data_IF_455531767992
#
_entry.id   IF_455531767992
#
_cell.length_a   1.000
_cell.length_b   1.000
_cell.length_c   1.000
_cell.angle_alpha   90.00
_cell.angle_beta   90.00
_cell.angle_gamma   90.00
#
_symmetry.space_group_name_H-M   'P 1'
#
loop_
_entity.id
_entity.type
_entity.pdbx_description
1 polymer ?
#
# COMPACT_ATOMS: atom_id res chain seq x y z
N UNK A 1 -12.55 -4.95 10.96
CA UNK A 1 -13.60 -3.79 10.89
C UNK A 1 -13.41 -2.78 10.09
N UNK A 2 -14.01 -2.40 9.43
CA UNK A 2 -14.55 -1.05 8.56
C UNK A 2 -15.51 -0.46 9.06
N UNK A 3 -15.50 1.24 8.97
CA UNK A 3 -16.50 2.06 9.15
C UNK A 3 -16.77 3.08 8.25
N UNK A 4 -18.01 3.25 8.04
CA UNK A 4 -18.40 4.39 7.33
C UNK A 4 -19.32 5.31 7.74
N UNK A 5 -18.51 6.78 7.97
CA UNK A 5 -19.41 7.56 8.62
C UNK A 5 -20.13 8.85 7.73
N UNK A 6 -21.35 9.29 7.86
CA UNK A 6 -21.61 10.44 7.46
C UNK A 6 -21.02 11.52 8.04
N UNK A 7 -19.95 12.22 7.25
CA UNK A 7 -19.77 13.97 7.06
C UNK A 7 -20.57 14.78 7.00
N UNK A 8 -20.47 15.99 8.31
CA UNK A 8 -20.99 17.53 7.55
C UNK A 8 -20.62 18.05 5.96
N UNK A 9 -21.12 18.26 5.21
CA UNK A 9 -20.74 18.86 4.06
C UNK A 9 -19.60 20.15 3.81
N UNK A 10 -20.06 20.63 5.03
CA UNK A 10 -19.78 21.98 5.27
C UNK A 10 -18.70 22.05 6.33
N UNK A 11 -18.65 21.59 7.39
CA UNK A 11 -17.96 21.62 8.65
C UNK A 11 -16.85 20.46 8.53
N UNK A 12 -16.78 19.62 7.56
CA UNK A 12 -16.07 18.20 7.57
C UNK A 12 -16.57 16.94 8.83
N UNK A 13 -17.18 17.95 9.51
CA UNK A 13 -17.68 17.10 10.95
C UNK A 13 -18.28 15.61 10.70
N UNK A 14 -17.63 14.78 11.60
CA UNK A 14 -18.49 13.14 11.85
C UNK A 14 -20.03 13.75 12.23
N UNK A 15 -20.98 13.22 11.75
CA UNK A 15 -22.06 13.42 11.88
C UNK A 15 -22.80 11.97 12.55
N UNK A 16 -22.85 11.17 12.10
CA UNK A 16 -23.33 9.30 12.57
C UNK A 16 -22.43 8.53 11.68
N UNK A 17 -22.37 6.93 12.73
CA UNK A 17 -21.91 6.13 11.97
C UNK A 17 -22.99 5.58 10.88
N UNK A 18 -22.98 5.06 9.55
CA UNK A 18 -23.47 4.68 8.91
C UNK A 18 -23.81 3.58 8.88
N UNK A 19 -22.33 2.41 8.68
CA UNK A 19 -22.42 1.19 8.55
C UNK A 19 -21.21 0.72 9.04
N UNK A 20 -20.75 -0.49 9.64
CA UNK A 20 -20.03 -1.03 9.64
C UNK A 20 -19.90 -2.38 9.10
N UNK A 21 -18.57 -2.98 8.40
CA UNK A 21 -18.41 -3.82 7.70
C UNK A 21 -17.43 -4.71 8.27
N UNK A 22 -17.86 -6.31 8.35
CA UNK A 22 -16.82 -7.24 8.79
C UNK A 22 -16.59 -8.13 7.58
N UNK A 23 -15.37 -8.97 7.84
CA UNK A 23 -15.50 -9.81 6.46
C UNK A 23 -15.35 -11.00 7.12
N UNK A 24 -16.64 -12.26 7.03
CA UNK A 24 -16.99 -13.08 7.67
C UNK A 24 -16.22 -14.41 6.66
N UNK A 25 -14.77 -14.35 6.13
CA UNK A 25 -14.08 -15.15 5.54
C UNK A 25 -12.86 -15.93 6.30
N UNK A 26 -12.95 -17.14 5.60
CA UNK A 26 -11.63 -18.01 6.57
C UNK A 26 -10.43 -17.58 6.31
N UNK A 27 -9.67 -17.45 7.54
CA UNK A 27 -8.21 -16.61 7.31
C UNK A 27 -7.43 -17.66 7.17
N UNK A 28 -5.79 -16.83 6.98
CA UNK A 28 -5.15 -17.51 6.60
C UNK A 28 -4.06 -17.97 7.49
N UNK A 29 -3.40 -18.75 7.52
CA UNK A 29 -2.38 -19.71 8.40
C UNK A 29 -1.08 -19.02 9.19
N UNK A 30 -1.14 -17.85 8.92
CA UNK A 30 0.44 -17.08 9.23
C UNK A 30 -0.11 -16.27 10.88
N UNK A 31 0.55 -16.80 11.87
CA UNK A 31 0.09 -16.10 13.59
C UNK A 31 -0.42 -14.59 13.47
N UNK A 32 -0.64 -14.03 12.23
CA UNK A 32 -1.05 -12.66 13.00
C UNK A 32 -2.17 -12.86 11.27
N UNK A 33 -3.01 -13.62 11.24
CA UNK A 33 -3.99 -14.07 10.24
C UNK A 33 -5.82 -14.63 11.50
N UNK A 34 -5.32 -14.39 12.40
CA UNK A 34 -5.95 -14.81 13.85
C UNK A 34 -7.49 -14.63 13.41
N UNK A 35 -7.86 -13.31 13.05
CA UNK A 35 -8.95 -12.64 12.44
C UNK A 35 -8.99 -12.28 11.21
N UNK A 36 -10.03 -11.61 10.84
CA UNK A 36 -10.32 -9.95 9.83
C UNK A 36 -9.45 -9.45 10.16
N UNK A 37 -8.36 -8.37 9.29
CA UNK A 37 -7.48 -7.25 9.30
C UNK A 37 -7.60 -6.27 8.74
N UNK A 38 -8.65 -5.95 8.52
CA UNK A 38 -9.07 -4.29 7.25
C UNK A 38 -7.69 -3.94 7.42
N UNK A 39 -7.34 -3.43 6.30
CA UNK A 39 -6.01 -2.66 6.40
C UNK A 39 -5.94 -1.31 5.95
N UNK A 40 -6.64 -1.12 4.68
CA UNK A 40 -6.98 0.26 3.92
C UNK A 40 -8.16 0.16 2.98
N UNK A 41 -8.81 0.93 3.31
CA UNK A 41 -9.87 1.16 1.94
C UNK A 41 -9.27 2.58 1.07
N UNK A 42 -10.06 2.26 0.21
CA UNK A 42 -10.14 3.41 -1.17
C UNK A 42 -10.77 3.35 -2.08
N UNK A 43 -11.52 4.17 -3.07
CA UNK A 43 -11.81 4.21 -3.37
C UNK A 43 -11.63 4.06 -5.16
N UNK A 44 -11.66 3.45 -6.18
CA UNK A 44 -10.81 2.76 -7.56
C UNK A 44 -11.09 4.19 -8.26
N UNK A 45 -10.17 4.17 -8.95
CA UNK A 45 -9.78 5.33 -10.43
C UNK A 45 -11.48 5.42 -10.88
N UNK A 46 -12.32 4.45 -11.37
CA UNK A 46 -13.21 4.77 -11.80
C UNK A 46 -14.54 5.82 -11.09
N UNK A 47 -14.15 5.41 -10.02
CA UNK A 47 -15.33 6.39 -8.78
C UNK A 47 -16.47 5.32 -8.65
N UNK A 48 -16.11 4.31 -9.16
CA UNK A 48 -17.46 2.86 -9.39
C UNK A 48 -17.79 2.63 -8.10
N UNK A 49 -16.27 1.82 -7.45
CA UNK A 49 -15.90 1.05 -5.84
C UNK A 49 -15.30 1.63 -5.03
N UNK A 50 -15.41 1.13 -3.75
CA UNK A 50 -14.40 0.81 -2.24
C UNK A 50 -13.80 -0.28 -2.40
N UNK A 51 -12.60 -0.43 -2.32
CA UNK A 51 -11.88 -1.55 -1.72
C UNK A 51 -11.17 -1.48 -0.71
N UNK A 52 -11.50 -2.94 0.00
CA UNK A 52 -10.70 -2.83 1.49
C UNK A 52 -9.75 -4.05 1.63
N UNK A 53 -8.92 -4.43 1.60
CA UNK A 53 -7.78 -5.03 1.46
C UNK A 53 -8.04 -5.44 3.03
N UNK A 54 -7.71 -6.88 3.29
CA UNK A 54 -7.53 -7.62 4.39
C UNK A 54 -6.72 -8.84 4.69
N UNK A 55 -5.60 -8.34 5.46
CA UNK A 55 -4.23 -8.95 5.87
C UNK A 55 -5.20 -9.96 6.68
N UNK A 56 -6.08 -10.27 7.69
CA UNK A 56 -6.44 -11.64 8.16
C UNK A 56 -6.33 -12.37 7.07
N UNK A 57 -7.37 -12.26 5.83
CA UNK A 57 -8.38 -13.24 5.35
C UNK A 57 -7.54 -13.47 3.73
N UNK A 58 -6.46 -12.65 3.47
CA UNK A 58 -5.92 -12.86 2.26
C UNK A 58 -6.94 -12.67 0.84
N UNK A 59 -7.52 -11.38 0.64
CA UNK A 59 -8.73 -11.10 0.17
C UNK A 59 -8.46 -9.51 -0.16
N UNK A 60 -8.68 -9.07 -1.46
CA UNK A 60 -9.32 -7.74 -1.54
C UNK A 60 -10.74 -7.33 -1.46
N UNK A 61 -11.54 -7.07 -0.99
CA UNK A 61 -12.90 -7.28 -1.02
C UNK A 61 -13.43 -5.60 -1.81
N UNK A 62 -14.09 -5.87 -2.53
CA UNK A 62 -14.62 -4.32 -3.51
C UNK A 62 -16.27 -4.46 -3.00
N UNK A 63 -16.38 -3.68 -2.84
CA UNK A 63 -17.84 -3.17 -2.88
C UNK A 63 -18.34 -1.78 -3.62
N UNK A 64 -19.87 -1.75 -3.43
CA UNK A 64 -20.47 -1.20 -4.31
C UNK A 64 -21.38 0.09 -3.50
N UNK A 65 -21.01 1.14 -3.44
CA UNK A 65 -22.45 2.23 -3.21
C UNK A 65 -23.75 1.83 -3.86
N UNK A 66 -24.24 1.78 -2.74
CA UNK A 66 -25.71 1.51 -2.83
C UNK A 66 -26.68 2.88 -1.74
N UNK A 67 -28.14 2.82 -2.27
CA UNK A 67 -28.78 3.81 -1.18
C UNK A 67 -28.78 3.60 0.21
N UNK A 68 -28.48 2.75 0.95
CA UNK A 68 -28.36 2.22 2.55
C UNK A 68 -26.76 1.62 2.96
N UNK A 69 -25.96 1.97 2.11
CA UNK A 69 -24.32 1.99 2.22
C UNK A 69 -23.44 1.11 1.63
N UNK A 70 -22.89 0.61 1.59
CA UNK A 70 -21.90 -0.50 0.87
C UNK A 70 -22.31 -1.63 0.63
N UNK A 71 -22.49 -2.16 -0.35
CA UNK A 71 -22.52 -3.55 -0.60
C UNK A 71 -21.90 -4.16 -1.08
N UNK A 72 -21.26 -5.68 -0.84
CA UNK A 72 -19.95 -6.27 -1.39
C UNK A 72 -20.69 -6.56 -2.81
N UNK A 73 -19.49 -6.64 -3.59
CA UNK A 73 -19.55 -6.48 -4.92
C UNK A 73 -19.14 -7.52 -5.57
N UNK A 74 -17.37 -7.69 -5.50
CA UNK A 74 -16.82 -9.04 -5.50
C UNK A 74 -15.68 -9.07 -4.72
N UNK A 75 -15.06 -10.15 -4.93
CA UNK A 75 -14.03 -10.67 -3.89
C UNK A 75 -12.56 -11.42 -4.56
N UNK A 76 -11.04 -10.47 -4.75
CA UNK A 76 -10.38 -10.91 -5.11
C UNK A 76 -9.48 -11.89 -4.13
N UNK A 77 -8.87 -13.22 -4.17
CA UNK A 77 -8.56 -14.15 -3.47
C UNK A 77 -6.84 -14.06 -3.74
N UNK A 78 -5.89 -14.09 -2.92
CA UNK A 78 -4.55 -14.28 -2.92
C UNK A 78 -4.26 -15.26 -2.36
N UNK A 79 -2.80 -15.49 -2.07
CA UNK A 79 -1.93 -16.98 -2.21
C UNK A 79 -2.58 -16.99 -0.28
N UNK A 80 -2.40 -17.97 0.46
CA UNK A 80 -2.63 -17.95 1.75
C UNK A 80 -1.31 -17.75 2.64
N UNK A 81 -1.33 -16.87 3.47
CA UNK A 81 -0.29 -16.23 4.34
C UNK A 81 0.35 -15.45 3.35
N UNK A 82 -0.21 -14.75 2.87
CA UNK A 82 0.45 -13.32 1.55
C UNK A 82 0.02 -11.98 2.49
N UNK A 83 -1.26 -11.80 3.20
CA UNK A 83 -1.52 -10.81 4.12
C UNK A 83 -1.67 -9.37 2.87
N UNK A 84 -2.40 -8.67 2.02
CA UNK A 84 -2.41 -8.04 1.30
C UNK A 84 -3.28 -6.60 2.39
N UNK A 85 -2.54 -5.46 2.03
CA UNK A 85 -1.93 -4.57 2.86
C UNK A 85 -2.70 -3.30 2.41
N UNK A 86 -1.77 -2.55 1.03
CA UNK A 86 -2.18 -1.28 0.51
C UNK A 86 -2.30 -1.68 -0.85
N UNK A 87 -3.16 -0.98 -1.90
CA UNK A 87 -3.48 -0.82 -3.03
C UNK A 87 -2.81 0.44 -3.76
N UNK A 88 -1.66 0.49 -4.63
CA UNK A 88 -1.32 1.43 -5.55
C UNK A 88 -2.34 1.14 -6.98
N UNK A 89 -3.41 2.22 -7.52
CA UNK A 89 -3.28 2.18 -9.34
C UNK A 89 -2.40 2.68 -10.04
N UNK A 90 -2.13 2.18 -11.04
CA UNK A 90 -1.37 2.63 -12.60
C UNK A 90 -2.60 4.08 -12.71
N UNK A 91 -1.78 5.42 -13.45
CA UNK A 91 -2.30 6.22 -13.67
C UNK A 91 -3.40 6.04 -14.39
N UNK A 92 -3.94 5.01 -15.55
CA UNK A 92 -4.71 4.61 -16.08
C UNK A 92 -6.08 4.21 -15.72
N UNK A 93 -5.46 3.89 -14.63
CA UNK A 93 -6.42 2.91 -13.89
C UNK A 93 -6.89 1.31 -14.06
N UNK A 94 -6.39 0.66 -15.07
CA UNK A 94 -6.40 -0.40 -15.81
C UNK A 94 -5.73 -1.34 -14.80
N UNK A 95 -4.36 -1.24 -14.08
CA UNK A 95 -3.58 -2.04 -13.06
C UNK A 95 -3.48 -1.40 -11.81
N UNK A 96 -3.22 -2.58 -11.03
CA UNK A 96 -2.55 -1.86 -9.39
C UNK A 96 -1.67 -2.96 -8.54
N UNK A 97 -1.06 -2.64 -8.30
CA UNK A 97 0.26 -2.67 -7.08
C UNK A 97 -0.66 -3.58 -5.95
N UNK A 98 -0.78 -4.52 -5.50
CA UNK A 98 -1.09 -4.75 -4.40
C UNK A 98 0.26 -5.55 -3.26
N UNK A 99 0.45 -4.66 -2.46
CA UNK A 99 1.54 -5.20 -1.64
C UNK A 99 1.16 -6.24 -0.46
N UNK A 100 1.65 -7.24 -0.18
CA UNK A 100 1.94 -8.33 0.80
C UNK A 100 2.64 -8.48 1.59
N UNK A 101 1.73 -7.51 2.93
CA UNK A 101 2.85 -7.67 4.06
C UNK A 101 3.47 -8.91 5.28
N UNK A 102 2.99 -10.20 4.61
CA UNK A 102 3.69 -11.09 5.53
C UNK A 102 4.59 -12.18 4.18
N UNK A 103 4.14 -11.90 3.11
CA UNK A 103 5.05 -12.74 1.93
C UNK A 103 6.33 -11.72 1.72
N UNK A 104 6.40 -10.54 1.74
CA UNK A 104 7.30 -9.64 1.28
C UNK A 104 6.94 -9.35 -0.48
N UNK A 105 6.12 -9.38 -0.65
CA UNK A 105 5.93 -9.36 -2.56
C UNK A 105 4.48 -8.66 -2.63
N UNK A 106 5.08 -8.09 -3.95
CA UNK A 106 4.32 -7.15 -4.34
C UNK A 106 3.40 -7.91 -5.90
N UNK A 107 2.29 -8.24 -5.82
CA UNK A 107 1.53 -8.29 -7.14
C UNK A 107 1.26 -6.97 -7.84
N UNK A 108 1.61 -7.86 -9.35
CA UNK A 108 0.52 -7.04 -10.54
C UNK A 108 -0.51 -7.55 -10.93
N UNK A 109 -1.32 -6.53 -10.91
CA UNK A 109 -2.79 -7.19 -10.96
C UNK A 109 -3.54 -6.02 -12.30
N UNK A 110 -3.71 -7.13 -12.95
CA UNK A 110 -5.26 -5.96 -13.79
C UNK A 110 -6.48 -6.08 -12.96
N UNK A 111 -6.75 -4.50 -13.22
CA UNK A 111 -8.31 -4.36 -12.81
C UNK A 111 -9.14 -3.83 -13.40
N UNK A 112 -10.65 -4.82 -13.31
CA UNK A 112 -11.28 -5.03 -14.44
C UNK A 112 -12.76 -5.16 -13.31
N UNK A 113 -13.76 -4.08 -13.26
CA UNK A 113 -15.01 -3.82 -13.12
C UNK A 113 -15.21 -4.14 -11.24
N UNK A 114 -14.15 -3.82 -10.68
CA UNK A 114 -14.03 -4.37 -9.30
C UNK A 114 -13.26 -5.30 -9.20
N UNK A 115 -12.68 -6.26 -10.18
CA UNK A 115 -11.48 -7.43 -9.53
C UNK A 115 -10.61 -7.06 -10.08
N UNK A 116 -9.10 -7.83 -9.17
CA UNK A 116 -8.10 -8.24 -9.45
C UNK A 116 -7.35 -9.24 -9.51
N UNK A 117 -6.92 -8.96 -11.05
CA UNK A 117 -6.40 -10.44 -11.56
C UNK A 117 -5.23 -10.34 -11.90
N UNK A 118 -4.25 -11.63 -10.64
CA UNK A 118 -2.85 -11.66 -10.66
C UNK A 118 -2.22 -11.63 -11.80
N UNK A 119 -1.43 -10.71 -12.40
CA UNK A 119 -0.36 -10.97 -13.73
C UNK A 119 1.18 -11.36 -13.35
N UNK A 120 1.36 -10.85 -11.81
CA UNK A 120 2.99 -11.37 -12.28
C UNK A 120 3.22 -10.93 -10.68
N UNK A 121 4.76 -11.25 -9.81
CA UNK A 121 4.73 -11.45 -8.56
C UNK A 121 6.37 -10.50 -8.42
N UNK A 122 6.69 -9.68 -7.51
CA UNK A 122 8.07 -9.49 -7.14
C UNK A 122 7.97 -9.61 -6.02
N UNK A 123 9.26 -10.01 -5.58
CA UNK A 123 10.23 -9.55 -4.24
C UNK A 123 10.60 -8.39 -3.98
N UNK A 124 10.16 -8.03 -2.99
CA UNK A 124 10.69 -6.86 -2.38
C UNK A 124 12.06 -6.42 -1.50
N UNK A 125 12.40 -7.64 -1.00
CA UNK A 125 13.63 -7.82 -0.39
C UNK A 125 14.60 -8.44 -1.34
N UNK A 126 16.12 -8.50 -0.33
CA UNK A 126 16.85 -9.78 -1.48
C UNK A 126 17.08 -11.41 -1.19
N UNK A 127 16.82 -11.92 -1.72
CA UNK A 127 16.32 -13.28 -1.98
C UNK A 127 17.43 -14.21 -0.29
N UNK A 128 18.55 -13.52 -0.34
CA UNK A 128 19.44 -13.72 0.63
C UNK A 128 18.91 -13.37 2.15
N UNK A 129 18.67 -12.39 2.14
CA UNK A 129 17.86 -12.16 3.89
C UNK A 129 17.48 -13.09 4.33
N UNK A 130 17.71 -13.16 5.47
CA UNK A 130 17.30 -14.50 6.46
C UNK A 130 16.50 -13.80 7.98
N UNK A 131 16.35 -12.16 7.70
CA UNK A 131 15.69 -11.57 8.72
C UNK A 131 14.51 -11.44 8.36
N UNK A 132 13.84 -11.17 10.05
CA UNK A 132 12.00 -10.74 9.89
C UNK A 132 12.11 -9.71 8.50
N UNK A 133 11.15 -9.50 7.61
CA UNK A 133 10.82 -8.18 7.07
C UNK A 133 9.32 -8.49 7.00
N UNK A 134 8.26 -7.21 7.23
CA UNK A 134 7.11 -6.71 6.50
C UNK A 134 6.76 -5.92 5.93
N UNK A 135 6.41 -6.11 4.78
CA UNK A 135 5.48 -4.92 3.65
C UNK A 135 4.74 -3.92 4.50
N UNK A 136 5.10 -2.43 3.68
CA UNK A 136 3.77 -1.71 4.53
C UNK A 136 3.90 -0.34 3.45
N UNK A 137 3.86 1.09 2.96
CA UNK A 137 3.89 1.93 2.26
C UNK A 137 3.86 1.45 0.53
N UNK A 138 2.95 1.04 -0.28
CA UNK A 138 3.37 1.71 -1.34
C UNK A 138 3.03 2.51 -2.06
N UNK A 139 3.71 3.49 -2.97
CA UNK A 139 3.26 4.38 -4.11
C UNK A 139 3.95 4.69 -5.16
N UNK A 140 3.34 4.79 -6.03
CA UNK A 140 3.63 5.04 -7.56
C UNK A 140 4.08 6.86 -7.61
N UNK A 141 4.99 6.71 -8.10
CA UNK A 141 5.01 8.43 -8.70
C UNK A 141 4.33 8.59 -9.87
N UNK A 142 4.01 10.63 -9.42
CA UNK A 142 2.69 10.92 -10.19
C UNK A 142 2.83 10.87 -11.42
N UNK A 143 4.21 10.68 -12.38
CA UNK A 143 4.52 10.54 -14.02
C UNK A 143 4.18 8.46 -14.08
N UNK A 144 3.39 7.98 -13.07
CA UNK A 144 3.49 6.81 -13.68
C UNK A 144 4.45 5.58 -13.80
N UNK A 145 5.98 5.86 -13.65
CA UNK A 145 7.10 5.28 -14.25
C UNK A 145 7.55 4.44 -13.01
N UNK A 146 7.43 4.60 -12.04
CA UNK A 146 8.15 4.27 -10.77
C UNK A 146 7.34 3.75 -9.58
N UNK A 147 7.50 2.67 -9.21
CA UNK A 147 6.75 2.23 -8.28
C UNK A 147 7.72 1.94 -6.58
N UNK A 148 7.51 2.35 -5.43
CA UNK A 148 7.94 2.77 -4.52
C UNK A 148 7.73 1.57 -3.29
N UNK A 149 8.03 0.95 -2.26
CA UNK A 149 7.24 -0.07 -1.38
C UNK A 149 8.71 -0.08 -0.44
N UNK A 150 7.83 0.05 0.63
CA UNK A 150 8.68 0.12 2.32
C UNK A 150 8.50 -1.27 3.02
N UNK A 151 9.56 -1.76 3.05
CA UNK A 151 10.30 -3.06 3.84
C UNK A 151 10.25 -2.81 5.38
N UNK A 152 9.64 -2.93 6.21
CA UNK A 152 9.90 -2.88 7.91
C UNK A 152 10.66 -4.09 8.40
N UNK A 153 11.94 -3.65 9.09
CA UNK A 153 12.89 -4.99 9.90
C UNK A 153 13.70 -5.42 8.47
N UNK A 154 13.55 -5.03 7.00
CA UNK A 154 15.02 -5.08 6.16
C UNK A 154 15.40 -3.53 6.13
N UNK A 155 14.14 -2.73 6.47
CA UNK A 155 14.75 -1.34 6.38
C UNK A 155 15.06 -0.72 5.51
N UNK A 156 14.49 -0.48 3.97
CA UNK A 156 14.65 -0.03 3.20
C UNK A 156 13.27 0.18 2.43
N UNK A 157 13.71 0.63 1.42
CA UNK A 157 12.50 1.12 0.01
C UNK A 157 12.88 0.39 -1.40
N UNK A 158 12.44 -0.39 -1.77
CA UNK A 158 12.03 -1.48 -2.89
C UNK A 158 11.61 -0.38 -4.08
N UNK A 159 12.62 -0.28 -5.12
CA UNK A 159 12.34 0.68 -5.93
C UNK A 159 11.92 -0.02 -7.30
N UNK A 160 10.66 0.01 -8.15
CA UNK A 160 10.70 -0.80 -9.79
C UNK A 160 10.26 0.45 -10.56
N UNK A 161 10.87 -0.14 -11.77
CA UNK A 161 10.24 0.64 -13.20
C UNK A 161 9.29 -0.18 -13.48
N UNK A 162 8.17 0.48 -13.98
CA UNK A 162 6.82 0.21 -14.09
C UNK A 162 6.71 -0.30 -15.96
N UNK A 163 6.88 -1.26 -16.20
CA UNK A 163 6.46 -1.18 -17.77
C UNK A 163 5.26 -1.40 -18.65
N UNK A 164 5.37 -1.55 -19.66
CA UNK A 164 4.27 -2.35 -20.61
C UNK A 164 2.71 -1.83 -19.79
N UNK A 165 2.94 -0.03 -20.22
CA UNK A 165 1.67 0.41 -19.70
C UNK A 165 0.87 0.20 -18.08
N UNK A 166 1.95 -0.36 -17.62
CA UNK A 166 1.50 -0.98 -15.83
C UNK A 166 1.34 -2.43 -15.38
N UNK A 167 1.49 -2.65 -16.72
CA UNK A 167 1.26 -4.33 -16.74
C UNK A 167 2.42 -5.41 -16.45
N UNK A 168 3.64 -4.53 -15.90
CA UNK A 168 5.04 -5.22 -15.45
C UNK A 168 5.58 -4.57 -14.83
N UNK A 169 6.57 -5.14 -13.64
CA UNK A 169 7.71 -4.61 -13.18
C UNK A 169 9.21 -4.64 -13.57
N UNK A 170 9.94 -3.95 -13.28
CA UNK A 170 11.16 -4.00 -13.00
C UNK A 170 12.05 -3.92 -12.22
N UNK A 171 12.91 -4.50 -11.38
CA UNK A 171 13.71 -4.39 -10.14
C UNK A 171 14.85 -3.54 -10.43
N UNK A 172 14.18 -2.29 -9.84
CA UNK A 172 16.11 -1.01 -9.75
C UNK A 172 16.67 -1.22 -9.17
N UNK A 173 16.63 -1.53 -7.93
CA UNK A 173 16.81 -1.18 -6.56
C UNK A 173 16.35 -1.38 -5.23
N UNK A 174 16.80 -1.80 -4.33
CA UNK A 174 16.31 -2.12 -2.70
C UNK A 174 17.05 -1.02 -1.98
N UNK A 175 16.78 -0.26 -1.74
CA UNK A 175 17.63 1.15 -1.25
C UNK A 175 17.50 1.28 0.31
N UNK A 176 18.53 1.36 1.12
CA UNK A 176 18.48 1.68 2.73
C UNK A 176 17.34 2.36 2.97
N UNK A 177 16.11 2.47 3.85
CA UNK A 177 15.59 3.39 4.36
C UNK A 177 16.35 4.83 5.07
N UNK A 178 17.81 4.35 5.99
CA UNK A 178 18.56 5.03 6.90
C UNK A 178 17.70 5.18 8.47
N UNK A 179 17.32 4.56 8.85
CA UNK A 179 16.42 4.20 9.73
C UNK A 179 15.42 3.46 10.22
N UNK A 180 14.90 2.82 11.07
CA UNK A 180 14.18 1.36 11.44
C UNK A 180 12.58 1.50 11.50
N UNK A 181 12.48 0.86 10.35
CA UNK A 181 11.09 -0.13 10.62
C UNK A 181 9.90 1.78 10.08
N UNK A 182 10.43 2.00 8.58
CA UNK A 182 10.15 2.89 7.41
C UNK A 182 8.39 2.27 7.09
N UNK A 183 7.55 2.93 7.76
CA UNK A 183 6.49 2.61 7.79
C UNK A 183 5.18 3.14 6.63
N UNK A 184 5.85 4.42 6.09
CA UNK A 184 4.34 5.17 5.33
C UNK A 184 5.84 5.95 4.93
N UNK A 185 5.65 6.28 3.78
CA UNK A 185 6.30 7.44 3.06
C UNK A 185 5.03 8.07 1.72
N UNK A 186 5.58 9.52 1.83
CA UNK A 186 5.18 9.97 0.22
C UNK A 186 6.12 10.75 -0.54
N UNK A 187 5.36 10.87 -2.15
CA UNK A 187 6.12 11.15 -2.63
C UNK A 187 5.54 13.12 -3.36
N UNK A 188 6.40 14.00 -3.32
CA UNK A 188 6.02 15.06 -3.58
C UNK A 188 5.48 15.52 -5.10
N UNK A 189 4.20 16.69 -5.15
CA UNK A 189 3.67 16.76 -6.39
C UNK A 189 4.59 16.89 -7.24
N UNK A 190 6.12 17.09 -6.86
CA UNK A 190 6.88 17.63 -7.71
C UNK A 190 7.72 16.27 -8.79
N UNK A 191 7.34 15.39 -7.62
CA UNK A 191 7.95 14.19 -7.79
C UNK A 191 9.35 14.15 -7.75
N UNK A 192 10.32 15.18 -7.25
CA UNK A 192 11.74 15.38 -6.97
C UNK A 192 11.73 15.12 -5.64
N UNK A 193 11.77 14.99 -4.77
CA UNK A 193 11.38 14.40 -3.18
C UNK A 193 10.51 12.78 -2.19
N UNK A 194 11.35 12.02 -2.06
CA UNK A 194 10.72 11.18 -1.05
C UNK A 194 10.45 11.30 0.46
N UNK A 195 9.40 11.18 0.91
CA UNK A 195 9.51 11.42 2.48
C UNK A 195 9.05 10.14 3.30
N UNK A 196 10.32 10.02 4.14
CA UNK A 196 10.00 8.33 4.52
C UNK A 196 9.50 8.60 6.28
N UNK A 197 8.63 7.91 6.55
CA UNK A 197 8.60 8.31 8.60
C UNK A 197 8.96 6.91 8.79
N UNK A 198 9.32 6.49 9.62
CA UNK A 198 10.04 5.62 10.50
C UNK A 198 9.78 5.60 11.90
N UNK A 199 8.92 3.93 12.07
CA UNK A 199 8.06 4.10 13.24
C UNK A 199 8.95 3.72 14.74
N UNK A 200 9.92 3.58 14.16
CA UNK A 200 11.72 3.09 15.03
C UNK A 200 13.27 3.63 14.93
N UNK A 201 13.69 3.81 15.51
CA UNK A 201 15.34 4.58 15.05
C UNK A 201 15.07 5.80 15.92
N UNK A 202 16.58 6.55 15.85
CA UNK A 202 16.51 7.80 16.40
C UNK A 202 15.95 8.94 15.23
N UNK A 203 16.12 8.94 14.07
CA UNK A 203 15.50 10.21 13.02
C UNK A 203 14.17 10.65 12.82
N UNK A 204 13.70 9.23 12.41
CA UNK A 204 12.11 9.01 12.41
C UNK A 204 11.65 9.56 11.58
N UNK A 205 12.70 10.42 10.17
CA UNK A 205 12.32 11.15 8.90
C UNK A 205 13.54 10.64 8.43
N UNK A 206 13.00 10.23 7.15
CA UNK A 206 14.28 10.43 5.84
C UNK A 206 13.59 10.95 4.85
N UNK A 207 14.48 11.99 4.40
CA UNK A 207 14.24 12.61 3.37
C UNK A 207 14.94 12.19 1.54
N UNK A 208 14.74 11.83 0.78
CA UNK A 208 15.39 11.31 -0.39
C UNK A 208 15.05 12.37 -1.60
N UNK A 209 16.26 12.69 -2.13
CA UNK A 209 15.64 13.27 -3.70
C UNK A 209 15.50 12.43 -4.42
N UNK A 210 14.71 12.17 -5.82
CA UNK A 210 14.44 11.29 -6.42
C UNK A 210 14.69 11.80 -7.79
N UNK A 211 16.01 10.46 -8.73
CA UNK A 211 15.70 11.03 -10.15
C UNK A 211 14.86 10.90 -10.84
N UNK A 212 13.79 11.73 -11.25
CA UNK A 212 13.12 11.28 -12.45
C UNK A 212 13.17 10.31 -13.26
N UNK A 213 14.22 10.20 -13.76
CA UNK A 213 14.36 9.58 -14.97
C UNK A 213 14.90 7.88 -14.71
N UNK A 214 15.35 7.95 -13.46
CA UNK A 214 16.26 6.30 -12.93
C UNK A 214 15.06 5.82 -12.00
N UNK A 215 14.23 6.33 -11.04
CA UNK A 215 13.33 6.39 -10.02
C UNK A 215 14.09 6.43 -8.79
N UNK A 216 15.72 6.49 -9.03
CA UNK A 216 16.86 6.01 -7.99
C UNK A 216 16.79 6.90 -6.61
N UNK A 217 17.08 6.67 -5.27
CA UNK A 217 16.83 7.55 -4.47
C UNK A 217 18.10 7.77 -3.76
N UNK A 218 18.38 9.49 -3.56
CA UNK A 218 19.73 9.45 -2.61
C UNK A 218 19.04 10.32 -1.41
N UNK A 219 19.83 9.61 -0.37
CA UNK A 219 19.30 10.48 1.15
C UNK A 219 19.74 11.59 0.84
N UNK A 220 18.94 13.05 0.84
CA UNK A 220 19.06 14.40 1.44
C UNK A 220 19.35 14.73 3.14
N UNK A 221 18.21 14.22 3.93
CA UNK A 221 18.44 14.63 5.13
C UNK A 221 17.21 14.01 5.85
N UNK A 222 17.86 14.00 7.29
CA UNK A 222 17.22 13.00 8.48
C UNK A 222 16.73 14.12 9.27
N UNK A 223 15.51 13.56 10.20
CA UNK A 223 14.78 14.34 11.10
C UNK A 223 14.72 14.00 11.91
N UNK A 224 14.54 14.06 13.37
CA UNK A 224 14.18 14.00 14.62
C UNK A 224 12.69 14.84 15.05
N UNK A 225 11.69 14.76 13.90
CA UNK A 225 10.44 15.72 14.24
C UNK A 225 9.64 15.07 14.62
N UNK A 226 9.48 13.83 14.95
CA UNK A 226 7.83 12.95 15.60
C UNK A 226 8.74 12.00 16.02
N UNK A 227 7.44 11.59 17.12
CA UNK A 227 7.83 10.04 17.85
C UNK A 227 7.09 8.96 17.16
N UNK A 228 7.57 8.18 16.12
CA UNK A 228 6.80 6.58 15.92
C UNK A 228 5.72 7.02 14.75
N UNK A 229 6.45 7.71 13.50
CA UNK A 229 6.09 8.04 12.51
C UNK A 229 5.03 7.23 12.08
N UNK A 230 4.19 7.19 11.55
CA UNK A 230 3.08 5.97 11.11
C UNK A 230 2.43 6.48 9.79
N UNK A 231 2.46 7.61 9.01
CA UNK A 231 1.70 8.39 8.17
C UNK A 231 2.69 9.46 7.94
N UNK A 232 2.31 9.81 6.45
CA UNK A 232 3.27 11.06 5.28
C UNK A 232 1.95 11.35 4.54
N UNK A 233 1.72 12.41 5.16
CA UNK A 233 0.16 13.34 4.35
C UNK A 233 1.06 14.36 3.54
N UNK A 234 1.26 14.91 2.57
CA UNK A 234 1.81 15.88 1.70
C UNK A 234 0.69 16.79 0.97
#
# INVERSE_FOLDING_TARGET
LARIYKLNPITGAIEKLIEELEHEFPTGSHERQDSSHVHFLNETPDHKYVVATDLGTDRVVTYKFGEDGLKQYAVSQFKNSDGPRHIAFSNDGRHAYIVHELSNEVSVTEYQDGKFIELERHSTIPSDFNGESKLAAVRLSHDGKHLYISNRGHDSIAIFEVLEDGRSLRSIEIQPSYDAFPRDFNITESDNYLICAHQEGESKVSIFERDNITGKLSLKDKKAIANEGVCVLL
#
